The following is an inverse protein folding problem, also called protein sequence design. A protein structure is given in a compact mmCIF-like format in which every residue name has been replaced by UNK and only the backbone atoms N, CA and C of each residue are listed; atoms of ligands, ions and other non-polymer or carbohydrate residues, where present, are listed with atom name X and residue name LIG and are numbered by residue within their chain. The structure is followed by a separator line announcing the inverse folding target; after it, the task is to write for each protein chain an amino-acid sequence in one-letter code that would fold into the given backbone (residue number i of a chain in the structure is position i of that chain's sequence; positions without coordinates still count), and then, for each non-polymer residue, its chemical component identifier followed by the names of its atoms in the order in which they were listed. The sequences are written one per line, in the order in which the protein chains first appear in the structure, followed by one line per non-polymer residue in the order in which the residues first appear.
data_IF_090791946778
#
_entry.id   IF_090791946778
#
_cell.length_a   1.000
_cell.length_b   1.000
_cell.length_c   1.000
_cell.angle_alpha   90.00
_cell.angle_beta   90.00
_cell.angle_gamma   90.00
#
_symmetry.space_group_name_H-M   'P 1'
#
loop_
_entity.id
_entity.type
_entity.pdbx_description
1 polymer ?
#
# COMPACT_ATOMS: atom_id res chain seq x y z
N UNK A 1 12.29 -3.54 33.06
CA UNK A 1 12.67 -2.65 31.98
C UNK A 1 11.75 -3.00 30.48
N UNK A 2 10.77 -2.25 30.65
CA UNK A 2 10.09 -2.49 29.52
C UNK A 2 10.25 -1.27 28.23
N UNK A 3 11.28 -2.07 27.10
CA UNK A 3 11.94 -1.39 26.17
C UNK A 3 10.82 -0.42 25.55
N UNK A 4 11.42 0.51 25.11
CA UNK A 4 10.26 1.85 24.15
C UNK A 4 10.13 1.19 23.09
N UNK A 5 8.77 1.08 22.78
CA UNK A 5 8.68 0.66 21.12
C UNK A 5 9.05 1.54 20.66
N UNK A 6 10.26 1.81 19.30
CA UNK A 6 10.21 2.99 18.72
C UNK A 6 8.80 3.45 18.02
N UNK A 7 8.58 4.76 18.05
CA UNK A 7 7.47 5.19 17.40
C UNK A 7 7.77 5.80 16.02
N UNK A 8 7.30 4.59 15.03
CA UNK A 8 7.92 5.18 14.04
C UNK A 8 6.47 5.63 13.39
N UNK A 9 6.64 6.90 12.41
CA UNK A 9 5.48 8.42 11.44
C UNK A 9 5.61 7.02 10.43
N UNK A 10 4.64 7.47 9.83
CA UNK A 10 4.05 7.49 8.11
C UNK A 10 4.14 8.63 7.38
N UNK A 11 4.82 9.29 6.77
CA UNK A 11 4.75 10.41 6.45
C UNK A 11 4.05 10.11 4.83
N UNK A 12 2.72 10.84 4.38
CA UNK A 12 2.20 10.31 3.76
C UNK A 12 2.30 11.84 2.71
N UNK A 13 2.06 11.86 1.06
CA UNK A 13 1.62 12.86 0.43
C UNK A 13 0.73 13.71 1.19
N UNK A 14 0.15 15.14 0.79
CA UNK A 14 -0.78 15.86 1.21
C UNK A 14 -2.13 16.35 0.63
N UNK A 15 -1.17 16.53 -0.85
CA UNK A 15 -1.68 17.59 -1.97
C UNK A 15 -2.63 16.13 -3.11
N UNK A 16 -3.71 16.54 -3.48
CA UNK A 16 -3.85 15.33 -4.39
C UNK A 16 -2.86 14.94 -5.66
N UNK A 17 -2.17 15.97 -5.57
CA UNK A 17 -1.20 15.85 -7.23
C UNK A 17 -0.37 14.64 -7.04
N UNK A 18 0.19 15.23 -5.07
CA UNK A 18 1.08 14.13 -4.66
C UNK A 18 0.82 12.79 -4.20
N UNK A 19 -0.56 12.65 -3.81
CA UNK A 19 -1.26 11.18 -3.64
C UNK A 19 -1.28 10.58 -4.90
N UNK A 20 -1.68 11.17 -5.87
CA UNK A 20 -1.70 10.45 -7.47
C UNK A 20 -0.27 10.28 -8.03
N UNK A 21 0.76 11.13 -7.61
CA UNK A 21 2.06 10.62 -8.24
C UNK A 21 2.63 9.25 -7.47
N UNK A 22 2.49 9.36 -5.95
CA UNK A 22 2.92 8.59 -4.95
C UNK A 22 1.81 7.17 -5.26
N UNK A 23 0.37 7.25 -5.71
CA UNK A 23 0.08 5.86 -5.92
C UNK A 23 0.59 4.83 -6.73
N UNK A 24 1.26 5.44 -7.93
CA UNK A 24 2.12 5.09 -8.89
C UNK A 24 2.45 4.07 -8.26
N UNK A 25 3.67 4.38 -7.32
CA UNK A 25 4.29 3.50 -6.54
C UNK A 25 4.17 2.82 -5.29
N UNK A 26 3.10 3.20 -4.40
CA UNK A 26 2.59 2.92 -3.29
C UNK A 26 1.15 3.15 -2.75
N UNK A 27 1.02 2.60 -1.54
CA UNK A 27 -0.87 3.31 -1.16
C UNK A 27 -0.34 4.66 -0.13
N UNK A 28 -1.42 5.95 -1.04
CA UNK A 28 -0.67 6.85 -0.17
C UNK A 28 -2.31 7.12 1.07
N UNK A 29 -2.92 6.18 1.24
CA UNK A 29 -3.79 6.54 2.10
C UNK A 29 -3.71 5.71 3.14
N UNK A 30 -4.33 5.69 4.46
CA UNK A 30 -4.36 5.23 5.19
C UNK A 30 -5.51 4.67 5.45
N UNK A 31 -5.72 3.16 5.31
CA UNK A 31 -7.23 2.93 5.21
C UNK A 31 -8.67 3.00 6.57
N UNK A 32 -7.32 2.83 7.50
CA UNK A 32 -8.23 3.12 8.77
C UNK A 32 -8.06 4.86 9.23
N UNK A 33 -7.79 5.59 8.64
CA UNK A 33 -8.45 7.02 9.10
C UNK A 33 -9.02 7.40 7.98
N UNK A 34 -9.50 6.75 6.81
CA UNK A 34 -10.37 7.41 5.98
C UNK A 34 -11.79 7.81 5.74
N UNK A 35 -12.38 9.19 5.68
CA UNK A 35 -13.15 9.18 5.32
C UNK A 35 -13.46 9.87 4.12
N UNK A 36 -14.64 9.41 3.38
CA UNK A 36 -14.83 9.46 2.31
C UNK A 36 -16.40 9.83 1.72
N UNK A 37 -16.97 9.98 0.53
CA UNK A 37 -18.46 10.68 0.23
C UNK A 37 -18.70 8.90 -0.19
N UNK A 38 -19.85 8.19 0.01
CA UNK A 38 -20.16 7.13 0.15
C UNK A 38 -20.47 7.12 -1.07
N UNK A 39 -21.63 8.01 -1.85
CA UNK A 39 -22.16 7.96 -3.07
C UNK A 39 -21.34 7.67 -3.97
N UNK A 40 -19.61 7.88 -3.83
CA UNK A 40 -18.39 8.32 -4.93
C UNK A 40 -17.98 6.87 -4.97
N UNK A 41 -18.02 6.10 -3.86
CA UNK A 41 -17.53 4.94 -3.48
C UNK A 41 -18.58 3.95 -4.27
N UNK A 42 -19.71 3.70 -4.06
CA UNK A 42 -20.84 3.20 -5.00
C UNK A 42 -20.87 3.29 -6.36
N UNK A 43 -20.35 4.44 -6.94
CA UNK A 43 -20.76 4.81 -8.35
C UNK A 43 -18.78 3.98 -8.92
N UNK A 44 -17.97 3.30 -8.36
CA UNK A 44 -17.29 2.94 -8.79
C UNK A 44 -17.38 1.25 -8.44
N UNK A 45 -18.81 0.62 -8.06
CA UNK A 45 -18.17 -0.56 -7.65
C UNK A 45 -17.77 -0.88 -6.39
N UNK A 46 -17.58 -0.13 -5.23
CA UNK A 46 -16.66 -0.07 -4.11
C UNK A 46 -15.64 -0.94 -4.09
N UNK A 47 -15.14 -1.63 -2.84
CA UNK A 47 -14.05 -1.99 -2.99
C UNK A 47 -13.89 -3.49 -4.05
N UNK A 48 -12.43 -3.79 -4.56
CA UNK A 48 -12.19 -4.89 -5.37
C UNK A 48 -12.23 -5.67 -4.54
N UNK A 49 -12.56 -6.94 -4.96
CA UNK A 49 -12.03 -8.34 -4.21
C UNK A 49 -10.48 -8.57 -4.33
N UNK A 50 -8.98 -7.65 -4.08
CA UNK A 50 -8.43 -8.05 -3.71
C UNK A 50 -7.35 -8.13 -2.41
N UNK A 51 -7.16 -9.39 -2.03
CA UNK A 51 -6.90 -9.40 -1.08
C UNK A 51 -5.87 -9.10 -0.37
N UNK A 52 -5.75 -8.29 1.18
CA UNK A 52 -4.97 -7.26 1.20
C UNK A 52 -4.61 -5.99 0.79
N UNK A 53 -5.54 -5.74 -0.50
CA UNK A 53 -5.10 -4.54 -1.60
C UNK A 53 -6.34 -3.99 -1.59
N UNK A 54 -7.37 -4.15 -1.05
CA UNK A 54 -8.46 -3.84 -1.55
C UNK A 54 -8.90 -1.99 -1.50
N UNK A 55 -8.00 -1.88 -0.41
CA UNK A 55 -8.47 -0.24 -0.40
C UNK A 55 -7.74 0.15 -0.96
N UNK A 56 -6.38 -0.12 -1.52
CA UNK A 56 -5.57 0.56 -3.18
C UNK A 56 -6.15 0.66 -4.16
N UNK A 57 -6.90 -0.90 -4.25
CA UNK A 57 -7.62 -0.93 -5.44
C UNK A 57 -8.74 -0.10 -5.56
N UNK A 58 -9.53 0.20 -4.73
CA UNK A 58 -10.57 1.36 -4.75
C UNK A 58 -9.93 2.76 -5.14
N UNK A 59 -8.81 2.95 -4.02
CA UNK A 59 -8.06 4.48 -4.33
C UNK A 59 -7.83 5.01 -6.03
N UNK A 60 -7.23 3.95 -6.63
CA UNK A 60 -6.95 3.28 -7.88
C UNK A 60 -8.57 3.79 -9.26
N UNK A 61 -9.53 3.11 -8.50
CA UNK A 61 -10.84 3.62 -9.06
C UNK A 61 -11.49 4.66 -8.90
N UNK A 62 -11.34 5.49 -7.74
CA UNK A 62 -11.69 5.98 -7.86
C UNK A 62 -10.78 7.98 -8.43
N UNK A 63 -9.61 7.27 -8.32
CA UNK A 63 -8.71 8.28 -8.89
C UNK A 63 -8.68 8.32 -10.77
N UNK A 64 -9.36 7.30 -11.29
CA UNK A 64 -9.74 7.05 -12.59
C UNK A 64 -11.22 7.67 -12.76
N UNK A 65 -12.10 7.83 -11.84
CA UNK A 65 -13.21 8.62 -11.95
C UNK A 65 -13.13 10.23 -11.23
N UNK A 66 -11.89 10.62 -11.51
CA UNK A 66 -11.65 12.09 -10.79
C UNK A 66 -11.35 12.47 -9.73
N UNK A 67 -12.02 11.64 -8.71
CA UNK A 67 -11.92 11.96 -7.08
C UNK A 67 -11.00 12.71 -6.43
N UNK A 68 -10.87 14.02 -5.68
CA UNK A 68 -10.07 14.95 -5.03
C UNK A 68 -9.86 13.89 -3.70
N UNK A 69 -8.24 13.89 -3.52
CA UNK A 69 -8.33 13.42 -2.42
C UNK A 69 -7.39 14.59 -1.47
N UNK A 70 -7.00 14.65 -0.28
CA UNK A 70 -6.29 15.08 0.81
C UNK A 70 -6.10 14.18 2.00
N UNK A 71 -4.90 14.42 2.42
CA UNK A 71 -4.45 13.76 3.78
C UNK A 71 -4.42 14.91 4.58
N UNK A 72 -4.61 15.00 5.94
CA UNK A 72 -4.20 15.77 6.88
C UNK A 72 -3.19 15.53 7.82
N UNK A 73 -1.90 17.05 7.44
CA UNK A 73 -0.91 16.67 8.12
C UNK A 73 -0.85 16.52 9.65
N UNK A 74 -1.44 15.69 10.33
CA UNK A 74 -1.17 15.57 11.59
C UNK A 74 -1.49 13.90 12.10
N UNK A 75 -0.59 14.03 13.57
CA UNK A 75 -1.33 12.33 13.62
C UNK A 75 -2.03 12.17 14.17
N UNK A 76 -3.27 11.71 13.90
CA UNK A 76 -4.58 11.53 14.17
C UNK A 76 -4.83 9.85 14.91
N UNK A 77 -3.72 9.10 14.24
CA UNK A 77 -4.22 7.62 14.49
C UNK A 77 -2.87 6.56 15.35
N UNK A 78 -2.89 6.39 16.54
CA UNK A 78 -1.76 5.48 16.74
C UNK A 78 -2.26 4.18 16.76
N UNK A 79 -1.35 2.97 15.80
CA UNK A 79 -1.12 1.58 15.43
C UNK A 79 -0.19 1.14 15.81
N UNK A 80 -0.91 0.09 16.71
CA UNK A 80 -0.04 -1.34 17.28
C UNK A 80 0.75 -1.83 16.10
N UNK A 81 1.87 -1.42 15.99
CA UNK A 81 2.63 -2.71 14.55
C UNK A 81 3.04 -3.46 15.37
N UNK A 82 3.21 -4.92 14.99
CA UNK A 82 3.92 -6.10 15.30
C UNK A 82 4.57 -7.23 13.98
N UNK A 83 4.93 -8.27 14.78
CA UNK A 83 5.66 -8.97 13.58
C UNK A 83 4.73 -9.92 12.71
N UNK A 84 3.29 -9.87 13.25
CA UNK A 84 2.65 -10.62 12.55
C UNK A 84 1.68 -9.98 11.51
N UNK A 85 1.76 -8.81 11.78
CA UNK A 85 1.59 -7.93 10.14
C UNK A 85 2.50 -7.79 8.95
N UNK A 86 4.05 -8.54 9.16
CA UNK A 86 4.53 -8.88 8.02
C UNK A 86 4.36 -10.38 7.46
N UNK A 87 3.88 -11.43 8.33
CA UNK A 87 4.25 -12.62 8.35
C UNK A 87 2.59 -12.86 7.54
N UNK A 88 1.55 -11.99 7.48
CA UNK A 88 0.55 -12.02 6.69
C UNK A 88 0.39 -11.79 5.43
N UNK A 89 1.36 -10.46 4.83
CA UNK A 89 1.92 -10.40 3.71
C UNK A 89 2.63 -11.28 2.80
N UNK A 90 3.02 -12.26 2.89
CA UNK A 90 3.72 -13.17 2.54
C UNK A 90 3.09 -14.20 1.43
N UNK A 91 3.52 -15.24 0.30
CA UNK A 91 3.16 -16.25 0.06
C UNK A 91 2.24 -16.26 -1.23
N UNK A 92 2.17 -17.12 -1.73
CA UNK A 92 1.51 -17.51 -3.00
C UNK A 92 -0.15 -16.54 -3.32
N UNK A 93 -0.63 -16.44 -2.53
CA UNK A 93 -1.81 -15.83 -2.24
C UNK A 93 -1.83 -14.27 -2.18
N UNK A 94 -0.76 -13.62 -1.77
CA UNK A 94 -0.57 -12.17 -1.75
C UNK A 94 0.43 -11.85 -3.37
N UNK A 95 1.37 -13.00 -3.95
CA UNK A 95 1.44 -12.67 -5.31
C UNK A 95 0.53 -12.67 -6.04
N UNK A 96 -0.82 -13.22 -6.23
CA UNK A 96 -1.53 -13.34 -7.11
C UNK A 96 -2.55 -12.58 -6.63
N UNK A 97 -2.65 -11.62 -5.40
CA UNK A 97 -3.51 -10.50 -5.52
C UNK A 97 -2.34 -9.14 -6.07
N UNK A 98 -1.42 -9.38 -5.78
CA UNK A 98 -0.13 -8.39 -6.55
C UNK A 98 -0.47 -8.25 -8.00
N UNK A 99 -0.60 -10.08 -8.44
CA UNK A 99 -0.96 -9.41 -10.18
C UNK A 99 -2.35 -8.69 -10.04
N UNK A 100 -3.31 -8.86 -9.40
CA UNK A 100 -4.78 -8.52 -9.53
C UNK A 100 -4.65 -6.72 -9.52
N UNK A 101 -4.04 -6.24 -8.37
CA UNK A 101 -3.62 -5.05 -8.07
C UNK A 101 -2.99 -4.44 -9.23
N UNK A 102 -1.60 -5.13 -9.64
CA UNK A 102 -0.79 -4.37 -10.72
C UNK A 102 -2.07 -4.29 -12.05
N UNK A 103 -2.48 -5.00 -12.36
CA UNK A 103 -3.67 -4.98 -13.79
C UNK A 103 -4.77 -4.41 -13.21
N UNK A 104 -5.14 -4.02 -12.53
CA UNK A 104 -6.36 -2.39 -11.99
C UNK A 104 -5.54 -1.55 -12.01
N UNK A 105 -3.97 -1.26 -11.43
CA UNK A 105 -3.43 0.14 -11.69
C UNK A 105 -3.35 0.57 -13.19
N UNK A 106 -2.96 -0.60 -13.74
CA UNK A 106 -2.45 -0.66 -15.81
C UNK A 106 -4.10 0.11 -15.87
N UNK A 107 -5.23 -1.14 -15.83
CA UNK A 107 -6.99 -0.61 -16.14
C UNK A 107 -7.34 0.65 -15.44
N UNK A 108 -6.98 1.46 -14.44
CA UNK A 108 -6.84 2.68 -14.12
C UNK A 108 -6.35 3.38 -14.86
N UNK A 109 -5.91 3.67 -15.47
CA UNK A 109 -4.04 4.42 -16.12
C UNK A 109 -3.53 5.12 -15.37
N UNK A 110 -3.02 4.78 -13.66
CA UNK A 110 -2.30 4.82 -12.98
C UNK A 110 -0.79 5.19 -13.03
N UNK A 111 -1.20 3.38 -14.23
CA UNK A 111 0.62 3.35 -14.09
C UNK A 111 0.92 3.08 -15.46
N UNK A 112 1.64 2.72 -16.27
CA UNK A 112 1.89 2.52 -18.04
C UNK A 112 2.50 0.59 -17.64
N UNK A 113 1.89 -0.05 -18.80
CA UNK A 113 1.77 -1.51 -18.50
C UNK A 113 3.75 -1.75 -17.98
N UNK A 114 4.29 -1.28 -18.63
CA UNK A 114 6.24 -1.65 -18.71
C UNK A 114 6.48 -1.38 -16.88
N UNK A 115 5.69 -0.24 -16.40
CA UNK A 115 5.65 -0.22 -15.10
C UNK A 115 5.23 -1.27 -14.22
N UNK A 116 4.04 -1.57 -14.45
CA UNK A 116 3.24 -2.45 -13.67
C UNK A 116 3.09 -4.13 -13.42
N UNK A 117 4.23 -3.88 -14.69
CA UNK A 117 4.78 -5.55 -14.99
C UNK A 117 6.24 -5.64 -13.99
N UNK A 118 6.97 -4.33 -14.31
CA UNK A 118 8.41 -4.00 -13.72
C UNK A 118 7.85 -4.60 -11.98
N UNK A 119 7.15 -3.65 -11.53
CA UNK A 119 6.68 -3.39 -10.09
C UNK A 119 5.85 -4.92 -9.62
N UNK A 120 4.80 -5.77 -10.62
CA UNK A 120 4.33 -7.16 -10.15
C UNK A 120 5.91 -8.35 -10.32
N UNK A 121 6.73 -8.35 -10.75
CA UNK A 121 7.97 -9.25 -11.02
C UNK A 121 8.54 -8.55 -9.38
N UNK A 122 9.40 -7.43 -8.98
CA UNK A 122 9.78 -6.50 -8.21
C UNK A 122 9.22 -7.34 -6.55
N UNK A 123 7.77 -7.37 -6.77
CA UNK A 123 7.58 -7.42 -5.07
C UNK A 123 6.72 -8.84 -5.28
N UNK A 124 6.68 -9.29 -6.48
CA UNK A 124 6.48 -10.73 -6.15
C UNK A 124 7.32 -11.73 -5.69
N UNK A 125 8.74 -11.66 -6.47
CA UNK A 125 10.10 -11.72 -6.14
C UNK A 125 9.88 -11.73 -4.60
N UNK A 126 9.78 -10.68 -3.92
CA UNK A 126 10.24 -10.71 -2.27
C UNK A 126 9.26 -10.86 -1.69
N UNK A 127 7.53 -11.51 -1.99
CA UNK A 127 6.65 -11.44 -1.66
C UNK A 127 6.57 -13.42 -1.27
N UNK A 128 7.55 -13.99 -2.39
CA UNK A 128 8.10 -15.58 -2.61
C UNK A 128 9.37 -15.64 -2.00
N UNK A 129 10.26 -14.92 -1.75
CA UNK A 129 11.64 -14.81 -0.77
C UNK A 129 11.27 -15.80 0.74
N UNK A 130 12.09 -16.94 0.67
CA UNK A 130 11.89 -17.56 2.39
C UNK A 130 11.95 -16.16 3.63
N UNK A 131 11.36 -16.32 4.41
CA UNK A 131 11.36 -15.75 6.01
C UNK A 131 12.97 -14.92 6.12
N UNK A 132 13.42 -15.88 5.96
CA UNK A 132 14.93 -15.88 6.49
C UNK A 132 15.81 -14.85 5.75
N UNK A 133 15.30 -14.78 4.31
CA UNK A 133 16.55 -13.91 3.28
C UNK A 133 15.61 -12.56 3.62
N UNK A 134 14.55 -12.66 3.75
CA UNK A 134 13.86 -11.01 4.08
C UNK A 134 14.05 -10.59 5.39
N UNK A 135 14.32 -10.96 6.75
CA UNK A 135 14.89 -10.68 7.83
C UNK A 135 16.22 -10.49 7.72
N UNK A 136 17.19 -11.04 7.40
CA UNK A 136 18.46 -10.55 7.17
C UNK A 136 18.86 -9.55 6.07
N UNK A 137 18.00 -9.43 5.33
CA UNK A 137 17.95 -8.11 5.12
C UNK A 137 17.78 -6.70 5.56
N UNK A 138 16.32 -6.93 6.29
CA UNK A 138 15.93 -5.82 7.19
C UNK A 138 16.91 -5.77 8.45
N UNK A 139 17.62 -6.72 9.34
CA UNK A 139 18.30 -6.60 10.10
C UNK A 139 20.03 -5.63 9.81
N UNK A 140 20.38 -6.26 8.34
CA UNK A 140 21.47 -5.71 8.31
C UNK A 140 21.18 -3.94 7.49
N UNK A 141 20.10 -3.45 6.95
CA UNK A 141 19.23 -2.25 6.86
C UNK A 141 19.42 -1.66 8.37
N UNK A 142 18.90 -2.27 9.27
CA UNK A 142 18.91 -1.41 10.73
C UNK A 142 20.00 -1.18 11.31
N UNK A 143 20.85 -2.26 11.07
CA UNK A 143 22.31 -2.07 11.35
C UNK A 143 23.14 -1.04 10.59
N UNK A 144 23.08 -0.73 9.51
CA UNK A 144 24.09 0.39 8.79
C UNK A 144 23.40 1.60 8.56
N UNK A 145 22.07 1.54 9.06
CA UNK A 145 21.73 3.18 9.85
C UNK A 145 21.98 3.74 11.28
N UNK A 146 22.58 3.06 11.93
CA UNK A 146 23.03 3.47 13.07
C UNK A 146 24.69 3.78 12.98
#
# INVERSE_FOLDING_TARGET
KIGKIPKLTKDLPVSNKDIRKYLRLRNPINHMTVIYKTKLVKSVGGYPNIYLREDYGLWAKLVKKGAIFHNIDEILVHVNGGHSLYRRRKGLKNALAESKLQFLLYKCKIKPLFLAIFHLILRTTFLLLPTIIVEKIYIDKLRNNN
#
